data_IF_860352167305
#
_entry.id   IF_860352167305
#
_cell.length_a   1.000
_cell.length_b   1.000
_cell.length_c   1.000
_cell.angle_alpha   90.00
_cell.angle_beta   90.00
_cell.angle_gamma   90.00
#
_symmetry.space_group_name_H-M   'P 1'
#
loop_
_entity.id
_entity.type
_entity.pdbx_description
1 polymer ?
#
# COMPACT_ATOMS: atom_id res chain seq x y z
N UNK A 1 27.57 36.81 0.97
CA UNK A 1 26.30 36.70 1.17
C UNK A 1 26.12 35.27 1.12
N UNK A 2 26.07 34.79 1.86
CA UNK A 2 25.55 33.31 2.09
C UNK A 2 23.67 33.03 0.96
N UNK A 3 24.19 31.78 0.32
CA UNK A 3 22.73 30.97 0.03
C UNK A 3 23.48 29.57 -0.03
N UNK A 4 23.66 29.03 1.55
CA UNK A 4 23.91 27.42 1.58
C UNK A 4 22.08 26.83 1.97
N UNK A 5 21.84 26.29 0.80
CA UNK A 5 20.58 25.32 1.20
C UNK A 5 20.69 23.52 0.70
N UNK A 6 21.42 23.37 0.93
CA UNK A 6 21.44 21.76 1.50
C UNK A 6 20.53 21.66 2.49
N UNK A 7 19.87 21.05 2.26
CA UNK A 7 18.18 20.74 2.91
C UNK A 7 18.93 19.96 4.01
N UNK A 8 19.24 20.49 4.99
CA UNK A 8 19.41 19.73 6.40
C UNK A 8 18.83 19.49 7.30
N UNK A 9 17.72 17.79 6.55
CA UNK A 9 16.88 17.09 7.19
C UNK A 9 17.34 16.95 8.82
N UNK A 10 16.36 17.40 9.07
CA UNK A 10 16.84 17.04 11.03
C UNK A 10 16.44 15.28 11.02
N UNK A 11 16.90 14.66 12.30
CA UNK A 11 17.08 13.36 12.34
C UNK A 11 15.72 12.80 12.62
N UNK A 12 14.41 14.20 13.66
CA UNK A 12 12.99 13.92 13.87
C UNK A 12 12.54 13.72 12.55
N UNK A 13 12.72 14.57 11.42
CA UNK A 13 11.84 14.49 10.02
C UNK A 13 12.36 13.58 9.21
N UNK A 14 13.67 12.60 9.32
CA UNK A 14 14.20 11.29 9.01
C UNK A 14 13.01 10.46 9.20
N UNK A 15 13.66 10.36 10.60
CA UNK A 15 12.26 9.10 11.72
C UNK A 15 11.19 8.98 11.30
N UNK A 16 10.64 10.48 10.93
CA UNK A 16 8.98 10.24 10.94
C UNK A 16 8.84 9.80 9.55
N UNK A 17 9.50 10.22 8.33
CA UNK A 17 9.27 9.87 7.29
C UNK A 17 9.43 8.10 6.83
N UNK A 18 10.72 7.41 7.84
CA UNK A 18 10.77 6.17 7.91
C UNK A 18 9.88 5.11 8.86
N UNK A 19 8.87 6.29 9.54
CA UNK A 19 7.93 5.29 10.59
C UNK A 19 6.82 5.14 9.53
N UNK A 20 6.60 6.33 8.89
CA UNK A 20 5.31 6.44 7.79
C UNK A 20 5.83 5.55 6.42
N UNK A 21 6.59 5.49 6.21
CA UNK A 21 7.18 4.48 5.00
C UNK A 21 7.07 3.00 5.61
N UNK A 22 7.63 2.76 6.61
CA UNK A 22 7.19 1.50 7.45
C UNK A 22 6.06 0.94 7.51
N UNK A 23 4.92 2.27 7.97
CA UNK A 23 3.49 1.81 7.88
C UNK A 23 2.86 1.46 6.77
N UNK A 24 2.92 2.63 5.77
CA UNK A 24 2.65 1.95 4.61
C UNK A 24 2.97 1.01 3.63
N UNK A 25 4.07 0.47 3.99
CA UNK A 25 4.72 -1.21 3.23
C UNK A 25 3.84 -2.02 4.37
N UNK A 26 3.92 -2.08 5.48
CA UNK A 26 2.99 -2.85 6.39
C UNK A 26 1.51 -2.82 6.25
N UNK A 27 0.79 -1.91 6.35
CA UNK A 27 -0.46 -1.93 5.51
C UNK A 27 -0.65 -2.52 4.07
N UNK A 28 0.61 -2.41 3.45
CA UNK A 28 0.43 -3.04 1.54
C UNK A 28 0.29 -4.51 2.06
N UNK A 29 1.43 -4.62 2.56
CA UNK A 29 1.54 -6.10 2.86
C UNK A 29 0.94 -6.85 3.33
N UNK A 30 -0.51 -6.28 4.48
CA UNK A 30 -1.54 -6.87 5.08
C UNK A 30 -2.63 -7.13 4.34
N UNK A 31 -2.83 -5.67 2.87
CA UNK A 31 -3.11 -5.64 1.95
C UNK A 31 -3.10 -6.84 1.23
N UNK A 32 -2.12 -7.18 0.60
CA UNK A 32 -1.44 -7.53 -0.21
C UNK A 32 -2.09 -9.44 0.36
N UNK A 33 -2.10 -9.83 1.27
CA UNK A 33 -2.43 -11.05 2.50
C UNK A 33 -3.89 -11.28 2.41
N UNK A 34 -4.22 -10.54 2.40
CA UNK A 34 -5.71 -10.09 2.53
C UNK A 34 -6.51 -10.46 1.07
N UNK A 35 -5.87 -9.89 0.02
CA UNK A 35 -6.68 -10.20 -1.64
C UNK A 35 -5.94 -12.28 -2.00
N UNK A 36 -4.64 -12.19 -1.55
CA UNK A 36 -4.31 -13.96 -1.57
C UNK A 36 -5.01 -14.29 -1.06
N UNK A 37 -5.43 -14.14 0.33
CA UNK A 37 -6.29 -15.21 1.43
C UNK A 37 -7.68 -15.16 0.46
N UNK A 38 -8.53 -14.40 -0.11
CA UNK A 38 -9.69 -14.16 -0.83
C UNK A 38 -9.89 -14.74 -2.13
N UNK A 39 -8.40 -14.67 -2.96
CA UNK A 39 -8.05 -15.83 -4.06
C UNK A 39 -8.32 -17.36 -3.71
N UNK A 40 -7.54 -17.40 -2.43
CA UNK A 40 -7.58 -18.62 -2.36
C UNK A 40 -8.82 -19.50 -1.64
N UNK A 41 -9.96 -18.32 -1.45
CA UNK A 41 -11.26 -18.93 -1.26
C UNK A 41 -11.89 -18.98 -2.54
N UNK A 42 -11.08 -18.97 -3.66
CA UNK A 42 -12.00 -19.09 -5.13
C UNK A 42 -13.01 -17.91 -5.33
N UNK A 43 -12.81 -16.80 -4.96
CA UNK A 43 -13.73 -15.52 -4.88
C UNK A 43 -12.95 -14.76 -6.27
N UNK A 44 -13.91 -14.27 -7.31
CA UNK A 44 -13.34 -13.73 -8.35
C UNK A 44 -12.78 -12.46 -8.31
N UNK A 45 -12.15 -11.87 -9.34
CA UNK A 45 -11.49 -10.72 -9.35
C UNK A 45 -12.53 -9.73 -8.85
N UNK A 46 -13.58 -9.80 -9.72
CA UNK A 46 -14.99 -8.75 -9.45
C UNK A 46 -14.64 -8.70 -8.33
N UNK A 47 -15.49 -9.44 -7.00
CA UNK A 47 -15.42 -9.69 -5.67
C UNK A 47 -14.73 -8.96 -4.75
N UNK A 48 -13.09 -9.27 -5.40
CA UNK A 48 -12.20 -9.08 -4.59
C UNK A 48 -12.12 -7.82 -4.83
N UNK A 49 -12.06 -6.87 -5.83
CA UNK A 49 -12.36 -5.47 -5.97
C UNK A 49 -13.24 -4.62 -5.45
N UNK A 50 -14.89 -5.40 -5.56
CA UNK A 50 -15.99 -4.98 -4.31
C UNK A 50 -15.24 -4.96 -2.59
N UNK A 51 -14.86 -6.55 -2.76
CA UNK A 51 -14.45 -6.20 -1.25
C UNK A 51 -13.34 -5.09 -0.71
N UNK A 52 -12.15 -4.63 -1.38
CA UNK A 52 -11.63 -4.13 -1.09
C UNK A 52 -12.24 -2.42 -1.07
N UNK A 53 -12.81 -2.06 -1.85
CA UNK A 53 -13.36 -0.79 -2.20
C UNK A 53 -14.94 -0.73 -0.99
N UNK A 54 -15.49 -1.67 -0.19
CA UNK A 54 -16.45 -1.41 0.58
C UNK A 54 -15.92 -1.87 1.75
N UNK A 55 -14.45 -2.59 1.90
CA UNK A 55 -13.75 -3.01 3.46
C UNK A 55 -12.91 -1.95 3.56
N UNK A 56 -12.28 -1.58 2.14
CA UNK A 56 -10.88 -0.64 2.54
C UNK A 56 -10.86 0.64 2.27
N UNK A 57 -12.02 1.00 1.65
CA UNK A 57 -12.65 2.54 1.20
C UNK A 57 -11.47 2.77 -0.15
N UNK A 58 -10.77 1.96 -0.86
CA UNK A 58 -10.54 1.84 -2.21
C UNK A 58 -10.98 2.88 -3.03
N UNK A 59 -10.80 3.82 -3.98
CA UNK A 59 -11.11 3.97 -5.52
C UNK A 59 -10.86 2.55 -6.54
N UNK A 60 -11.71 2.84 -6.91
CA UNK A 60 -12.03 1.84 -8.54
C UNK A 60 -10.61 1.26 -8.92
N UNK A 61 -9.58 2.20 -9.31
CA UNK A 61 -7.93 2.75 -9.49
C UNK A 61 -7.29 2.00 -8.85
N UNK A 62 -7.22 2.42 -7.24
CA UNK A 62 -6.64 1.81 -5.97
C UNK A 62 -6.47 -0.07 -5.87
N UNK A 63 -8.10 -0.27 -6.04
CA UNK A 63 -8.25 -1.86 -5.91
C UNK A 63 -7.79 -2.55 -6.59
N UNK A 64 -7.94 -2.13 -8.18
CA UNK A 64 -7.33 -2.51 -9.16
C UNK A 64 -6.08 -2.76 -9.30
N UNK A 65 -5.32 -1.83 -8.70
CA UNK A 65 -4.01 -1.47 -8.55
C UNK A 65 -3.10 -2.27 -7.73
N UNK A 66 -4.24 -2.65 -6.37
CA UNK A 66 -3.76 -3.36 -4.99
C UNK A 66 -3.97 -5.07 -5.43
N UNK A 67 -5.26 -5.34 -6.49
CA UNK A 67 -5.51 -6.83 -6.90
C UNK A 67 -4.58 -7.22 -7.57
N UNK A 68 -3.85 -5.96 -8.92
CA UNK A 68 -2.43 -6.85 -9.49
C UNK A 68 -1.05 -6.62 -9.10
N UNK A 69 -0.95 -5.68 -8.13
CA UNK A 69 0.23 -5.73 -7.21
C UNK A 69 0.46 -6.92 -6.33
N UNK A 70 -0.77 -7.83 -5.55
CA UNK A 70 -0.93 -8.62 -4.73
C UNK A 70 -0.64 -9.90 -5.51
N UNK A 71 -0.92 -10.00 -6.71
CA UNK A 71 -1.55 -11.79 -7.67
C UNK A 71 0.27 -11.60 -8.37
N UNK A 72 0.58 -10.40 -8.31
CA UNK A 72 2.34 -10.29 -9.46
C UNK A 72 3.10 -10.81 -8.13
N UNK A 73 2.78 -10.13 -7.22
CA UNK A 73 3.94 -10.69 -6.13
C UNK A 73 3.75 -12.03 -5.40
N UNK A 74 2.62 -13.07 -5.75
CA UNK A 74 2.47 -14.18 -5.34
C UNK A 74 2.42 -15.10 -6.17
N UNK A 75 3.18 -14.76 -7.76
CA UNK A 75 2.94 -15.34 -8.58
C UNK A 75 4.88 -16.12 -8.96
#
# INVERSE_FOLDING_TARGET
MQSGEGIYMTIEKYAALKSAYAREQGEEAERAKTIVGLAALDMSRVQIIEFLKTNMELSEEQAQAAYDNAMAAHA
#
